data_IF_366304032114
#
_entry.id   IF_366304032114
#
_cell.length_a   1.000
_cell.length_b   1.000
_cell.length_c   1.000
_cell.angle_alpha   90.00
_cell.angle_beta   90.00
_cell.angle_gamma   90.00
#
_symmetry.space_group_name_H-M   'P 1'
#
loop_
_entity.id
_entity.type
_entity.pdbx_description
1 polymer ?
#
# COMPACT_ATOMS: atom_id res chain seq x y z
N UNK A 1 40.06 23.72 -17.71
CA UNK A 1 39.40 24.00 -16.49
C UNK A 1 38.09 24.07 -17.48
N UNK A 2 37.74 24.81 -18.97
CA UNK A 2 35.90 24.22 -18.89
C UNK A 2 35.72 23.50 -19.38
N UNK A 3 36.37 22.43 -19.35
CA UNK A 3 35.82 20.75 -19.82
C UNK A 3 35.29 20.16 -18.35
N UNK A 4 35.91 20.85 -17.47
CA UNK A 4 35.22 20.57 -16.03
C UNK A 4 34.14 21.06 -15.58
N UNK A 5 34.19 22.25 -16.04
CA UNK A 5 33.33 22.98 -15.67
C UNK A 5 31.73 22.75 -16.42
N UNK A 6 31.82 22.24 -17.47
CA UNK A 6 31.09 21.45 -18.13
C UNK A 6 30.21 20.09 -18.60
N UNK A 7 31.18 19.44 -17.43
CA UNK A 7 31.14 18.09 -16.51
C UNK A 7 29.78 18.14 -15.99
N UNK A 8 30.38 19.27 -14.69
CA UNK A 8 29.48 19.98 -13.59
C UNK A 8 28.27 20.48 -14.26
N UNK A 9 28.22 20.95 -14.84
CA UNK A 9 26.98 22.15 -15.32
C UNK A 9 26.08 20.71 -15.85
N UNK A 10 26.33 19.86 -16.45
CA UNK A 10 25.93 18.27 -17.21
C UNK A 10 24.95 17.69 -16.32
N UNK A 11 25.84 17.69 -15.23
CA UNK A 11 25.82 16.54 -13.59
C UNK A 11 24.57 17.80 -12.91
N UNK A 12 25.27 19.04 -12.63
CA UNK A 12 23.95 19.72 -12.32
C UNK A 12 22.47 19.68 -13.09
N UNK A 13 22.76 19.68 -14.18
CA UNK A 13 21.19 19.59 -14.75
C UNK A 13 21.31 18.38 -15.11
N UNK A 14 21.45 17.59 -14.76
CA UNK A 14 20.69 16.09 -14.56
C UNK A 14 20.46 16.10 -13.32
N UNK A 15 20.92 16.57 -11.96
CA UNK A 15 20.44 16.54 -10.65
C UNK A 15 19.37 17.22 -10.82
N UNK A 16 18.91 18.27 -11.30
CA UNK A 16 17.57 19.81 -11.65
C UNK A 16 16.65 18.49 -12.33
N UNK A 17 16.98 18.01 -13.15
CA UNK A 17 16.06 17.08 -13.80
C UNK A 17 15.57 16.19 -13.11
N UNK A 18 16.31 15.23 -12.65
CA UNK A 18 16.36 14.29 -12.07
C UNK A 18 15.08 14.94 -10.49
N UNK A 19 15.64 15.89 -9.72
CA UNK A 19 15.02 16.68 -8.91
C UNK A 19 13.23 17.04 -9.28
N UNK A 20 12.97 17.30 -10.49
CA UNK A 20 11.89 17.62 -11.02
C UNK A 20 11.02 16.76 -11.43
N UNK A 21 11.70 15.56 -12.21
CA UNK A 21 10.95 14.65 -12.51
C UNK A 21 10.12 13.76 -11.49
N UNK A 22 8.78 13.38 -12.10
CA UNK A 22 8.07 12.22 -10.71
C UNK A 22 8.08 10.76 -11.54
N UNK A 23 7.26 9.86 -11.02
CA UNK A 23 7.54 8.68 -11.53
C UNK A 23 5.83 8.50 -11.69
N UNK A 24 5.85 8.73 -12.95
CA UNK A 24 4.63 8.98 -13.77
C UNK A 24 3.89 7.25 -14.30
N UNK A 25 4.99 6.32 -14.53
CA UNK A 25 4.52 5.02 -14.79
C UNK A 25 3.75 4.22 -13.47
N UNK A 26 3.18 4.48 -12.74
CA UNK A 26 2.24 3.83 -11.68
C UNK A 26 0.91 3.61 -12.62
N UNK A 27 0.39 2.32 -13.04
CA UNK A 27 -0.96 2.48 -13.53
C UNK A 27 -1.86 2.05 -12.75
N UNK A 28 -3.02 2.73 -13.06
CA UNK A 28 -4.43 2.86 -12.32
C UNK A 28 -5.14 1.68 -12.02
N UNK A 29 -4.76 0.88 -13.28
CA UNK A 29 -4.94 -0.67 -13.33
C UNK A 29 -4.41 -1.27 -12.29
N UNK A 30 -3.25 -1.22 -11.84
CA UNK A 30 -2.81 -1.97 -10.58
C UNK A 30 -3.21 -1.43 -9.09
N UNK A 31 -4.17 -0.26 -8.65
CA UNK A 31 -4.81 -0.10 -7.98
C UNK A 31 -6.10 -0.86 -7.58
N UNK A 32 -6.90 -0.63 -8.80
CA UNK A 32 -8.14 -1.53 -9.00
C UNK A 32 -7.61 -3.01 -8.80
N UNK A 33 -6.82 -3.73 -9.30
CA UNK A 33 -6.81 -5.26 -9.03
C UNK A 33 -6.00 -5.26 -7.37
N UNK A 34 -5.60 -4.61 -6.93
CA UNK A 34 -5.13 -4.59 -5.18
C UNK A 34 -6.32 -4.31 -4.77
N UNK A 35 -6.95 -3.24 -4.88
CA UNK A 35 -8.09 -3.51 -4.64
C UNK A 35 -9.44 -5.22 -4.62
N UNK A 36 -9.50 -5.10 -5.77
CA UNK A 36 -10.32 -6.49 -5.93
C UNK A 36 -9.62 -7.65 -5.11
N UNK A 37 -8.35 -7.99 -5.04
CA UNK A 37 -7.77 -8.75 -4.49
C UNK A 37 -8.40 -8.90 -2.65
N UNK A 38 -8.09 -7.59 -2.47
CA UNK A 38 -8.49 -7.28 -1.32
C UNK A 38 -9.46 -7.60 -0.35
N UNK A 39 -10.49 -7.12 -1.59
CA UNK A 39 -11.60 -7.26 -0.93
C UNK A 39 -11.85 -8.55 -0.70
N UNK A 40 -11.87 -9.36 -1.98
CA UNK A 40 -11.91 -11.37 -1.80
C UNK A 40 -11.11 -11.62 -0.80
N UNK A 41 -9.76 -10.75 -0.30
CA UNK A 41 -8.87 -11.36 0.95
C UNK A 41 -10.00 -11.00 2.29
N UNK A 42 -10.42 -9.81 2.53
CA UNK A 42 -11.58 -9.89 3.45
C UNK A 42 -12.86 -10.43 3.54
N UNK A 43 -12.91 -11.03 2.92
CA UNK A 43 -14.53 -12.04 2.72
C UNK A 43 -13.96 -13.46 3.16
N UNK A 44 -12.55 -13.66 2.59
CA UNK A 44 -12.02 -14.91 2.84
C UNK A 44 -11.44 -14.79 4.44
N UNK A 45 -11.46 -14.03 4.86
CA UNK A 45 -10.61 -13.66 6.29
C UNK A 45 -12.27 -13.58 7.23
N UNK A 46 -13.10 -13.33 6.83
CA UNK A 46 -13.97 -13.05 7.65
C UNK A 46 -14.99 -14.25 7.83
N UNK A 47 -15.51 -14.92 6.71
CA UNK A 47 -15.93 -16.41 6.18
C UNK A 47 -14.98 -17.69 7.05
N UNK A 48 -14.13 -17.64 7.09
CA UNK A 48 -12.91 -18.63 7.98
C UNK A 48 -12.54 -18.56 9.23
N UNK A 49 -12.52 -16.93 9.70
CA UNK A 49 -12.35 -16.90 11.30
C UNK A 49 -13.03 -15.85 11.79
N UNK A 50 -13.89 -14.91 11.27
CA UNK A 50 -14.77 -14.38 11.86
C UNK A 50 -16.24 -14.87 12.13
N UNK A 51 -16.63 -15.56 11.11
CA UNK A 51 -17.51 -16.35 11.34
C UNK A 51 -17.90 -17.48 12.36
N UNK A 52 -19.17 -17.30 13.22
CA UNK A 52 -19.53 -17.59 13.95
C UNK A 52 -18.88 -16.92 15.73
N UNK A 53 -17.97 -15.70 15.88
CA UNK A 53 -17.44 -15.20 16.53
C UNK A 53 -18.59 -13.88 17.19
N UNK A 54 -18.04 -13.28 18.07
CA UNK A 54 -18.71 -12.06 18.57
C UNK A 54 -17.64 -10.96 18.22
N UNK A 55 -17.61 -10.88 17.27
CA UNK A 55 -16.29 -9.94 16.93
C UNK A 55 -17.03 -8.33 17.10
N UNK A 56 -17.46 -7.79 17.45
CA UNK A 56 -18.20 -6.66 17.23
C UNK A 56 -18.19 -6.60 19.04
N UNK A 57 -17.97 -7.61 20.11
CA UNK A 57 -17.88 -7.39 21.46
C UNK A 57 -16.16 -6.91 21.36
N UNK A 58 -15.95 -6.36 22.14
CA UNK A 58 -14.64 -5.80 22.69
C UNK A 58 -13.76 -6.79 23.13
N UNK A 59 -13.77 -8.32 23.39
CA UNK A 59 -13.96 -9.18 23.97
C UNK A 59 -12.57 -9.63 23.00
N UNK A 60 -11.33 -10.25 23.17
CA UNK A 60 -10.30 -11.31 23.12
C UNK A 60 -11.29 -11.82 22.55
N UNK A 61 -10.84 -11.87 20.97
CA UNK A 61 -11.27 -13.35 19.95
C UNK A 61 -10.13 -13.78 20.34
N UNK A 62 -10.68 -15.58 20.63
CA UNK A 62 -10.26 -16.47 21.28
C UNK A 62 -9.62 -17.27 19.96
N UNK A 63 -8.57 -16.36 19.69
CA UNK A 63 -7.90 -16.85 18.22
C UNK A 63 -7.22 -18.20 18.89
N UNK A 64 -7.58 -19.59 18.01
CA UNK A 64 -6.58 -20.66 18.10
C UNK A 64 -5.21 -20.51 17.06
N UNK A 65 -4.14 -21.11 17.89
CA UNK A 65 -3.32 -20.83 16.86
C UNK A 65 -3.42 -21.35 15.26
N UNK A 66 -3.98 -22.14 15.15
CA UNK A 66 -5.03 -22.55 13.57
C UNK A 66 -5.11 -21.33 12.22
N UNK A 67 -6.23 -20.21 13.82
CA UNK A 67 -7.28 -18.92 12.87
C UNK A 67 -6.02 -18.57 12.41
N UNK A 68 -4.77 -17.61 13.54
CA UNK A 68 -3.50 -17.25 13.38
C UNK A 68 -3.04 -17.44 11.90
N UNK A 69 -3.10 -18.94 11.55
CA UNK A 69 -1.94 -19.47 10.75
C UNK A 69 -3.25 -19.32 9.50
N UNK A 70 -4.39 -19.69 8.94
CA UNK A 70 -5.23 -18.69 8.22
C UNK A 70 -5.87 -17.85 7.93
N UNK A 71 -5.15 -16.85 8.77
CA UNK A 71 -5.28 -15.26 8.85
C UNK A 71 -3.77 -15.18 7.64
N UNK A 72 -2.48 -15.71 8.21
CA UNK A 72 -1.47 -15.06 7.81
C UNK A 72 -1.25 -15.07 6.54
N UNK A 73 -1.81 -16.66 6.19
CA UNK A 73 -1.60 -17.54 4.93
C UNK A 73 -2.63 -16.47 3.64
N UNK A 74 -3.93 -15.98 4.05
CA UNK A 74 -4.80 -15.28 3.35
C UNK A 74 -3.84 -13.66 3.30
N UNK A 75 -3.31 -13.05 4.26
CA UNK A 75 -2.54 -11.81 4.38
C UNK A 75 -1.44 -11.69 3.05
N UNK A 76 -0.77 -12.70 3.35
CA UNK A 76 0.19 -13.38 2.48
C UNK A 76 -0.44 -13.51 0.83
N UNK A 77 -1.04 -14.19 0.84
CA UNK A 77 -1.91 -14.10 -1.03
C UNK A 77 -2.26 -12.92 -1.17
N UNK A 78 -2.70 -12.16 -0.33
CA UNK A 78 -3.42 -10.60 -0.99
C UNK A 78 -2.54 -9.82 -0.94
N UNK A 79 -1.06 -9.66 -0.22
CA UNK A 79 -0.06 -9.09 -0.44
C UNK A 79 0.93 -9.37 -2.02
N UNK A 80 1.12 -11.01 -2.20
CA UNK A 80 1.63 -11.77 -3.43
C UNK A 80 0.63 -11.00 -4.59
N UNK A 81 -0.60 -11.15 -4.65
CA UNK A 81 -1.60 -11.20 -5.31
C UNK A 81 -1.28 -10.03 -6.17
N UNK A 82 -1.65 -8.81 -5.08
CA UNK A 82 -1.62 -7.52 -5.04
C UNK A 82 -0.02 -6.84 -5.48
N UNK A 83 1.02 -7.26 -5.35
CA UNK A 83 2.17 -6.61 -5.82
C UNK A 83 2.53 -7.82 -6.91
N UNK A 84 2.07 -8.75 -7.27
CA UNK A 84 2.33 -8.88 -8.70
C UNK A 84 1.66 -8.59 -9.76
N UNK A 85 -0.16 -8.49 -9.23
CA UNK A 85 -0.66 -7.58 -10.58
C UNK A 85 -0.66 -6.07 -10.57
N UNK A 86 0.21 -5.43 -9.45
CA UNK A 86 0.54 -3.98 -9.22
C UNK A 86 1.87 -3.54 -10.50
N UNK A 87 3.00 -4.72 -9.89
CA UNK A 87 3.84 -5.08 -11.19
C UNK A 87 3.97 -4.66 -12.64
N UNK A 88 2.71 -6.12 -13.16
CA UNK A 88 2.33 -6.50 -14.07
C UNK A 88 1.85 -5.22 -14.97
N UNK A 89 0.59 -4.75 -14.40
CA UNK A 89 -0.03 -3.51 -14.92
C UNK A 89 0.84 -1.95 -14.98
N UNK A 90 1.82 -1.82 -13.90
CA UNK A 90 2.75 -1.28 -13.95
C UNK A 90 3.32 -1.13 -15.30
N UNK A 91 4.28 -3.00 -15.44
CA UNK A 91 4.96 -2.98 -16.62
C UNK A 91 4.54 -2.36 -18.26
N UNK A 92 3.02 -2.94 -17.92
CA UNK A 92 2.61 -2.72 -19.51
C UNK A 92 2.47 -1.09 -19.67
N UNK A 93 2.23 -0.16 -18.74
CA UNK A 93 1.88 0.86 -18.70
C UNK A 93 3.34 1.74 -19.52
N UNK A 94 4.56 1.13 -18.59
CA UNK A 94 5.84 1.74 -18.74
C UNK A 94 5.93 1.48 -20.06
N UNK A 95 5.78 0.39 -20.70
CA UNK A 95 6.30 -0.29 -22.01
C UNK A 95 5.72 0.59 -23.15
N UNK A 96 4.28 0.61 -22.89
CA UNK A 96 3.66 1.68 -23.89
C UNK A 96 3.78 3.04 -23.78
N UNK A 97 4.38 3.59 -22.94
CA UNK A 97 4.90 4.89 -22.34
C UNK A 97 6.53 5.49 -22.75
N UNK A 98 7.11 4.30 -23.22
CA UNK A 98 8.75 4.15 -23.43
C UNK A 98 9.63 4.99 -22.23
N UNK A 99 9.09 4.37 -21.24
CA UNK A 99 9.26 4.91 -19.60
C UNK A 99 10.30 3.74 -19.07
N UNK A 100 11.33 3.85 -18.59
CA UNK A 100 12.26 2.65 -17.58
C UNK A 100 11.53 2.92 -16.52
N UNK A 101 11.03 1.55 -16.10
CA UNK A 101 10.68 1.22 -14.43
C UNK A 101 11.44 1.39 -13.86
N UNK A 102 12.63 1.19 -13.81
CA UNK A 102 13.83 0.81 -12.77
C UNK A 102 14.70 2.71 -13.02
N UNK A 103 14.50 3.59 -12.60
CA UNK A 103 15.56 4.67 -12.62
C UNK A 103 15.72 4.99 -11.04
N UNK A 104 16.25 6.18 -10.95
CA UNK A 104 16.74 6.82 -9.62
C UNK A 104 15.34 7.39 -8.65
N UNK A 105 13.67 7.78 -9.39
CA UNK A 105 12.94 7.64 -8.86
C UNK A 105 11.95 6.68 -8.24
N UNK A 106 12.11 5.70 -9.11
CA UNK A 106 11.69 4.84 -8.95
C UNK A 106 11.99 3.86 -7.72
N UNK A 107 13.89 3.92 -7.57
CA UNK A 107 14.43 3.45 -5.89
C UNK A 107 13.95 4.59 -4.96
N UNK A 108 13.42 5.79 -5.11
CA UNK A 108 13.37 6.61 -4.29
C UNK A 108 12.13 6.33 -4.04
N UNK A 109 11.27 6.10 -4.77
CA UNK A 109 10.05 5.87 -4.01
C UNK A 109 9.55 4.75 -3.51
N UNK A 110 10.13 3.13 -3.87
CA UNK A 110 10.19 2.05 -3.08
C UNK A 110 10.58 2.08 -1.69
N UNK A 111 12.19 2.99 -1.72
CA UNK A 111 13.10 3.06 -0.57
C UNK A 111 11.81 4.10 0.66
N UNK A 112 11.09 4.86 0.22
CA UNK A 112 10.39 5.84 0.76
C UNK A 112 8.82 4.93 1.09
N UNK A 113 8.62 4.04 0.00
CA UNK A 113 7.01 3.35 0.82
C UNK A 113 7.51 2.15 1.81
N UNK A 114 8.75 1.07 1.17
CA UNK A 114 8.94 0.19 2.03
C UNK A 114 9.58 0.71 3.66
N UNK A 115 10.07 1.40 3.99
CA UNK A 115 10.63 1.62 4.65
C UNK A 115 9.42 2.21 6.21
N UNK A 116 8.22 2.48 6.27
CA UNK A 116 7.13 2.67 6.79
C UNK A 116 6.02 1.06 7.03
N UNK A 117 6.77 0.34 5.53
CA UNK A 117 5.88 -0.82 5.39
C UNK A 117 6.47 -2.27 6.32
N UNK A 118 7.54 -1.75 6.27
CA UNK A 118 8.79 -2.90 7.16
C UNK A 118 8.88 -2.69 8.56
N UNK A 119 8.66 -1.39 8.86
CA UNK A 119 8.55 -0.99 10.53
C UNK A 119 6.94 -1.52 10.97
N UNK A 120 5.70 -0.72 9.95
CA UNK A 120 4.75 -1.61 10.30
C UNK A 120 4.63 -3.46 10.76
N UNK A 121 4.64 -3.83 9.63
CA UNK A 121 5.26 -5.06 9.60
C UNK A 121 5.81 -5.97 11.02
N UNK A 122 6.68 -5.06 11.11
CA UNK A 122 7.59 -5.87 12.26
C UNK A 122 6.70 -5.71 13.55
N UNK A 123 6.11 -4.43 13.93
CA UNK A 123 5.12 -3.77 14.67
C UNK A 123 3.71 -4.48 14.74
N UNK A 124 3.77 -5.38 13.46
CA UNK A 124 2.07 -5.89 13.57
C UNK A 124 2.58 -7.60 14.09
N UNK A 125 3.65 -8.03 13.34
CA UNK A 125 4.53 -9.21 13.96
C UNK A 125 4.53 -9.32 15.75
N UNK A 126 5.01 -7.96 16.12
CA UNK A 126 4.93 -7.87 17.80
C UNK A 126 4.19 -8.43 18.52
N UNK A 127 2.91 -7.22 17.77
CA UNK A 127 1.81 -7.04 18.48
C UNK A 127 1.02 -8.62 18.08
N UNK A 128 0.92 -9.09 16.95
CA UNK A 128 0.61 -10.69 17.07
C UNK A 128 1.04 -11.54 17.99
N UNK A 129 2.58 -11.47 18.11
CA UNK A 129 3.04 -12.32 19.20
C UNK A 129 3.11 -12.40 20.74
N UNK A 130 2.26 -10.37 20.63
CA UNK A 130 1.67 -10.44 22.36
C UNK A 130 0.13 -10.91 22.83
N UNK A 131 -0.39 -11.56 21.65
CA UNK A 131 -1.82 -11.45 21.31
C UNK A 131 -2.56 -10.24 20.92
N UNK A 132 -2.18 -9.02 20.49
CA UNK A 132 -3.02 -8.13 20.13
C UNK A 132 -3.75 -7.94 18.72
N UNK A 133 -4.42 -8.96 18.36
CA UNK A 133 -4.22 -9.29 17.08
C UNK A 133 -5.68 -8.21 16.42
N UNK A 134 -6.64 -7.96 17.44
CA UNK A 134 -7.17 -7.03 16.66
C UNK A 134 -7.06 -5.55 16.63
N UNK A 135 -5.61 -5.24 16.92
CA UNK A 135 -5.74 -3.92 15.87
C UNK A 135 -4.67 -3.79 15.19
N UNK A 136 -4.01 -5.12 14.56
CA UNK A 136 -3.03 -5.56 13.22
C UNK A 136 -3.50 -4.96 11.96
N UNK A 137 -5.47 -5.24 12.05
CA UNK A 137 -5.65 -4.42 10.46
C UNK A 137 -5.55 -2.96 10.68
N UNK A 138 -5.76 -2.42 11.92
CA UNK A 138 -6.01 -0.80 12.14
C UNK A 138 -3.90 -0.20 11.19
N UNK A 139 -3.72 -0.76 12.21
CA UNK A 139 -1.81 -0.60 12.14
C UNK A 139 -1.47 -0.73 10.93
N UNK A 140 -1.70 -1.93 10.11
CA UNK A 140 -1.44 -2.17 8.43
C UNK A 140 -2.01 -0.91 7.76
N UNK A 141 -3.29 -0.47 7.79
CA UNK A 141 -3.67 1.12 7.11
C UNK A 141 -2.85 2.37 7.63
N UNK A 142 -2.66 2.27 8.64
CA UNK A 142 -1.53 3.69 9.40
C UNK A 142 -0.31 3.45 8.67
N UNK A 143 0.46 2.19 8.65
CA UNK A 143 1.68 2.49 7.95
C UNK A 143 1.60 2.67 6.63
N UNK A 144 0.83 1.83 5.80
CA UNK A 144 0.56 1.67 4.52
C UNK A 144 0.29 2.83 4.35
N UNK A 145 -0.41 3.84 4.91
CA UNK A 145 -1.09 5.14 5.04
C UNK A 145 0.44 5.95 4.77
N UNK A 146 1.32 5.87 5.91
CA UNK A 146 2.30 6.72 5.93
C UNK A 146 3.48 6.55 4.52
N UNK A 147 3.59 5.30 4.52
CA UNK A 147 4.32 4.49 3.19
C UNK A 147 3.92 5.49 1.99
N UNK A 148 2.34 5.39 2.24
CA UNK A 148 2.08 6.64 0.69
C UNK A 148 2.49 7.71 1.12
N UNK A 149 2.10 8.71 1.91
CA UNK A 149 2.48 10.04 2.20
C UNK A 149 3.78 10.27 2.15
N UNK A 150 4.98 9.35 2.41
CA UNK A 150 5.96 9.36 2.15
C UNK A 150 6.72 9.47 0.97
N UNK A 151 5.93 8.15 0.06
CA UNK A 151 6.39 8.14 -1.42
C UNK A 151 5.95 8.94 -2.51
N UNK A 152 4.66 9.90 -1.99
CA UNK A 152 4.33 10.55 -2.47
C UNK A 152 5.10 11.61 -3.35
N UNK A 153 6.24 12.04 -2.59
CA UNK A 153 7.11 13.34 -2.74
C UNK A 153 7.56 12.99 -4.20
N UNK A 154 7.92 11.85 -4.76
CA UNK A 154 8.13 11.00 -6.01
C UNK A 154 7.70 10.35 -6.78
N UNK A 155 5.96 10.33 -6.71
CA UNK A 155 4.97 10.42 -7.64
C UNK A 155 3.64 10.75 -8.04
N UNK A 156 2.34 10.65 -8.78
CA UNK A 156 1.40 11.49 -8.45
C UNK A 156 0.85 11.71 -7.35
N UNK A 157 0.50 13.01 -7.28
CA UNK A 157 -0.13 13.68 -5.95
C UNK A 157 -1.15 13.29 -5.30
N UNK A 158 -1.91 12.36 -5.54
CA UNK A 158 -3.08 11.84 -5.38
C UNK A 158 -3.20 11.02 -4.39
N UNK A 159 -1.57 9.99 -4.67
CA UNK A 159 -0.87 8.94 -3.79
C UNK A 159 -0.98 10.04 -1.91
N UNK A 160 -1.00 10.89 -2.03
CA UNK A 160 -0.82 11.58 -0.77
C UNK A 160 -2.40 11.52 -0.23
N UNK A 161 -3.14 11.97 -0.83
CA UNK A 161 -4.72 11.74 -0.44
C UNK A 161 -5.32 10.76 -0.28
N UNK A 162 -4.59 9.29 -0.93
CA UNK A 162 -4.92 8.21 -0.48
C UNK A 162 -4.23 8.06 0.76
N UNK A 163 -3.30 8.27 1.23
CA UNK A 163 -2.74 8.10 2.05
C UNK A 163 -3.17 8.51 3.47
N UNK A 164 -3.68 9.69 3.35
CA UNK A 164 -4.14 10.27 4.31
C UNK A 164 -5.52 9.80 4.64
N UNK A 165 -6.14 9.16 3.92
CA UNK A 165 -7.69 8.72 4.33
C UNK A 165 -7.32 7.50 4.78
N UNK A 166 -5.87 6.79 4.47
CA UNK A 166 -5.72 5.49 5.14
C UNK A 166 -5.17 4.79 6.48
N UNK A 167 -4.48 6.33 7.18
CA UNK A 167 -4.09 7.00 7.84
C UNK A 167 -5.65 7.32 8.95
N UNK A 168 -6.19 7.69 8.67
CA UNK A 168 -7.41 8.22 8.98
C UNK A 168 -8.52 7.06 9.10
N UNK A 169 -8.58 6.33 8.40
CA UNK A 169 -9.23 5.16 8.45
C UNK A 169 -8.45 4.11 9.81
N UNK A 170 -7.30 3.63 9.99
CA UNK A 170 -6.42 3.16 10.84
C UNK A 170 -6.95 3.79 12.03
N UNK A 171 -6.72 5.22 12.44
CA UNK A 171 -6.98 5.56 13.46
C UNK A 171 -8.07 5.29 14.01
N UNK A 172 -8.98 5.80 12.99
CA UNK A 172 -10.49 5.35 13.48
C UNK A 172 -10.64 3.74 13.95
N UNK A 173 -10.04 2.93 13.29
CA UNK A 173 -9.61 1.27 13.56
C UNK A 173 -9.34 0.97 14.67
N UNK A 174 -8.02 1.89 15.46
CA UNK A 174 -7.65 1.75 16.70
C UNK A 174 -8.31 1.89 18.07
N UNK A 175 -9.52 3.54 17.45
CA UNK A 175 -10.62 3.39 18.42
C UNK A 175 -11.71 2.62 18.36
N UNK A 176 -12.18 1.81 16.85
CA UNK A 176 -13.20 1.09 16.93
C UNK A 176 -12.68 -0.38 16.77
N UNK A 177 -12.19 -0.90 17.19
CA UNK A 177 -11.10 -2.15 16.92
C UNK A 177 -12.06 -3.53 16.52
N UNK A 178 -13.57 -3.65 17.14
CA UNK A 178 -14.41 -4.30 16.32
C UNK A 178 -14.84 -4.39 14.55
N UNK A 179 -14.77 -3.15 14.83
CA UNK A 179 -14.77 -2.76 12.65
C UNK A 179 -13.35 -2.75 11.98
N UNK A 180 -12.58 -3.12 12.69
CA UNK A 180 -10.94 -3.26 11.96
C UNK A 180 -11.00 -3.93 10.50
N UNK A 181 -11.79 -5.03 10.22
CA UNK A 181 -12.21 -5.87 8.95
C UNK A 181 -12.77 -5.13 7.97
N UNK A 182 -14.18 -4.42 8.99
CA UNK A 182 -14.45 -3.82 7.78
C UNK A 182 -14.04 -2.30 7.15
N UNK A 183 -13.17 -1.90 8.03
CA UNK A 183 -12.39 -0.61 7.75
C UNK A 183 -11.33 -1.02 6.92
N UNK A 184 -10.35 -2.05 7.27
CA UNK A 184 -9.74 -2.62 6.23
C UNK A 184 -9.82 -2.69 4.90
N UNK A 185 -11.73 -3.69 4.37
CA UNK A 185 -11.47 -3.53 3.32
C UNK A 185 -12.31 -2.40 2.70
N UNK A 186 -12.36 -1.39 3.23
CA UNK A 186 -12.71 -0.20 2.66
C UNK A 186 -11.75 0.24 2.28
N UNK A 187 -10.70 0.63 3.15
CA UNK A 187 -9.39 0.72 2.88
C UNK A 187 -8.46 0.58 1.62
N UNK A 188 -8.37 -0.87 2.18
CA UNK A 188 -7.39 -1.59 0.83
C UNK A 188 -7.99 -2.00 -0.33
N UNK A 189 -9.38 -2.40 -0.05
CA UNK A 189 -10.24 -2.75 -1.24
C UNK A 189 -11.28 -2.06 -1.94
N UNK A 190 -12.10 -0.84 -0.88
CA UNK A 190 -13.00 -0.03 -1.93
C UNK A 190 -12.12 1.46 -2.22
N UNK A 191 -11.30 2.26 -1.51
CA UNK A 191 -10.75 3.23 -2.00
C UNK A 191 -9.50 2.91 -2.83
N UNK A 192 -9.16 1.53 -2.48
CA UNK A 192 -8.07 1.33 -4.01
C UNK A 192 -8.61 1.44 -5.41
N UNK A 193 -9.82 1.16 -5.46
CA UNK A 193 -10.89 0.87 -6.63
C UNK A 193 -10.98 2.11 -6.95
N UNK A 194 -11.86 2.75 -6.42
CA UNK A 194 -11.75 3.85 -6.63
C UNK A 194 -10.83 5.24 -6.86
N UNK A 195 -9.66 4.81 -5.81
CA UNK A 195 -8.22 5.54 -6.90
C UNK A 195 -7.72 4.77 -7.87
N UNK A 196 -7.55 3.73 -8.08
CA UNK A 196 -7.23 3.32 -9.54
C UNK A 196 -7.93 3.59 -10.32
N UNK A 197 -9.76 3.49 -9.99
CA UNK A 197 -10.06 4.22 -11.61
C UNK A 197 -10.06 5.70 -12.00
N UNK A 198 -10.10 6.40 -11.19
CA UNK A 198 -9.47 8.18 -11.29
C UNK A 198 -8.22 8.11 -12.00
N UNK A 199 -7.02 7.07 -11.28
CA UNK A 199 -5.94 7.54 -11.93
C UNK A 199 -6.16 7.20 -13.60
N UNK A 200 -6.77 5.68 -13.43
CA UNK A 200 -6.61 4.83 -14.94
C UNK A 200 -7.26 6.33 -15.72
N UNK A 201 -8.55 6.80 -15.50
CA UNK A 201 -8.79 7.97 -16.24
C UNK A 201 -8.15 8.88 -16.23
N UNK A 202 -7.19 9.55 -15.69
CA UNK A 202 -6.56 10.87 -15.17
C UNK A 202 -5.19 11.03 -16.05
N UNK A 203 -4.96 9.46 -16.02
CA UNK A 203 -3.53 9.34 -16.75
C UNK A 203 -3.25 8.97 -17.56
N UNK A 204 -4.30 7.84 -18.00
CA UNK A 204 -4.04 6.53 -19.28
C UNK A 204 -5.33 6.36 -19.73
N UNK A 205 -6.19 6.80 -19.71
CA UNK A 205 -7.76 6.62 -20.84
C UNK A 205 -7.66 8.02 -21.86
#
# INVERSE_FOLDING_TARGET
MEKQKYIEDLQDIKTIMDRSSRFISLSGMSGVVAGIVALLGAYLAYETVYTGQNYLSYRRADMTSENVLLLMGIACGVLILSLAGGLYFTQIKAKKSNQKLWDNQSKRLIINLLIPLAVGGLVCLILLSKGFVGIIAPFTLIFYGLGLVNASKYTLSEIRSLGLIEIALGLIGCQFVGFGLILWALGFGVLHIIYGIVMYKKYES
#
